data_IF_354494031863
#
_entry.id   IF_354494031863
#
_cell.length_a   1.000
_cell.length_b   1.000
_cell.length_c   1.000
_cell.angle_alpha   90.00
_cell.angle_beta   90.00
_cell.angle_gamma   90.00
#
_symmetry.space_group_name_H-M   'P 1'
#
loop_
_entity.id
_entity.type
_entity.pdbx_description
1 polymer ?
#
# COMPACT_ATOMS: atom_id res chain seq x y z
N UNK A 1 20.05 -2.41 24.13
CA UNK A 1 18.48 -2.04 23.09
C UNK A 1 17.27 -1.44 24.38
N UNK A 2 17.85 0.27 23.69
CA UNK A 2 16.55 0.96 24.39
C UNK A 2 15.28 0.66 24.14
N UNK A 3 14.41 1.22 25.10
CA UNK A 3 13.15 1.04 24.76
C UNK A 3 12.76 1.70 23.40
N UNK A 4 13.13 3.07 23.57
CA UNK A 4 12.62 3.69 21.17
C UNK A 4 13.45 3.01 20.73
N UNK A 5 14.08 2.22 20.64
CA UNK A 5 15.20 1.79 19.79
C UNK A 5 14.17 0.52 19.56
N UNK A 6 13.35 -0.69 20.75
CA UNK A 6 12.86 -1.69 20.26
C UNK A 6 11.14 -1.26 19.63
N UNK A 7 10.95 0.00 19.87
CA UNK A 7 9.27 0.61 19.67
C UNK A 7 9.59 0.95 18.17
N UNK A 8 10.72 1.67 17.27
CA UNK A 8 11.12 1.45 16.21
C UNK A 8 11.40 0.47 15.44
N UNK A 9 11.87 -0.56 15.75
CA UNK A 9 11.96 -2.01 15.30
C UNK A 9 10.67 -2.69 14.87
N UNK A 10 9.67 -2.94 16.13
CA UNK A 10 8.38 -3.12 15.83
C UNK A 10 7.22 -2.25 15.41
N UNK A 11 7.77 -0.74 14.93
CA UNK A 11 6.76 -0.34 13.94
C UNK A 11 7.47 -0.80 12.60
N UNK A 12 8.61 -0.72 12.67
CA UNK A 12 8.94 -1.05 11.14
C UNK A 12 9.22 -2.62 10.57
N UNK A 13 8.57 -3.17 11.55
CA UNK A 13 8.02 -4.65 11.34
C UNK A 13 6.33 -4.84 10.68
N UNK A 14 5.95 -3.72 12.09
CA UNK A 14 4.29 -3.52 11.07
C UNK A 14 3.93 -3.42 10.23
N UNK A 15 5.04 -2.50 9.52
CA UNK A 15 4.47 -1.20 8.34
C UNK A 15 5.00 -2.37 7.26
N UNK A 16 6.41 -2.83 7.80
CA UNK A 16 6.68 -3.89 6.43
C UNK A 16 5.83 -5.52 6.04
N UNK A 17 5.57 -5.58 7.46
CA UNK A 17 4.16 -6.38 7.10
C UNK A 17 2.66 -6.34 6.39
N UNK A 18 1.98 -5.21 6.66
CA UNK A 18 1.29 -4.36 6.46
C UNK A 18 1.33 -4.26 4.86
N UNK A 19 2.97 -3.62 4.49
CA UNK A 19 2.86 -3.23 2.90
C UNK A 19 2.85 -4.45 2.22
N UNK A 20 3.63 -5.65 2.40
CA UNK A 20 3.49 -7.00 2.00
C UNK A 20 2.01 -7.19 1.81
N UNK A 21 1.06 -7.03 3.12
CA UNK A 21 -0.07 -7.74 2.87
C UNK A 21 -1.11 -6.90 1.63
N UNK A 22 -0.89 -5.43 1.67
CA UNK A 22 -1.51 -4.65 0.45
C UNK A 22 -1.04 -5.06 -0.50
N UNK A 23 0.05 -4.87 -1.21
CA UNK A 23 1.14 -5.45 -2.49
C UNK A 23 0.20 -6.58 -2.70
N UNK A 24 0.21 -7.82 -1.87
CA UNK A 24 -0.26 -9.74 -2.29
C UNK A 24 -1.92 -8.95 -2.45
N UNK A 25 -2.57 -8.16 -1.73
CA UNK A 25 -4.09 -8.16 -2.40
C UNK A 25 -4.52 -7.56 -3.21
N UNK A 26 -3.53 -6.32 -3.75
CA UNK A 26 -3.47 -5.70 -5.18
C UNK A 26 -3.43 -6.84 -6.36
N UNK A 27 -2.11 -7.40 -5.86
CA UNK A 27 -1.84 -8.57 -7.37
C UNK A 27 -3.04 -9.39 -7.63
N UNK A 28 -3.63 -9.79 -6.28
CA UNK A 28 -4.88 -10.86 -6.35
C UNK A 28 -6.12 -9.95 -6.96
N UNK A 29 -6.26 -9.05 -6.70
CA UNK A 29 -7.13 -8.48 -7.58
C UNK A 29 -7.17 -7.91 -8.49
N UNK A 30 -6.34 -8.20 -9.38
CA UNK A 30 -5.72 -7.39 -11.11
C UNK A 30 -5.26 -6.26 -11.12
N UNK A 31 -4.35 -5.43 -9.85
CA UNK A 31 -4.16 -4.80 -9.71
C UNK A 31 -2.88 -4.08 -10.64
N UNK A 32 -2.27 -5.25 -11.29
CA UNK A 32 -1.40 -5.22 -11.90
C UNK A 32 -1.43 -4.96 -13.21
N UNK A 33 -2.53 -4.74 -13.71
CA UNK A 33 -3.75 -4.48 -15.32
C UNK A 33 -4.62 -3.27 -14.86
N UNK A 34 -5.02 -2.67 -14.13
CA UNK A 34 -6.26 -1.75 -13.69
C UNK A 34 -6.16 -1.58 -12.48
N UNK A 35 -6.67 -0.07 -12.45
CA UNK A 35 -7.05 0.63 -11.24
C UNK A 35 -8.37 -0.09 -10.73
N UNK A 36 -8.03 -0.33 -8.99
CA UNK A 36 -8.76 -0.98 -7.91
C UNK A 36 -9.41 0.16 -7.30
N UNK A 37 -10.20 0.52 -6.76
CA UNK A 37 -11.39 1.37 -6.04
C UNK A 37 -10.45 1.02 -4.15
N UNK A 38 -9.77 2.19 -3.84
CA UNK A 38 -9.41 1.85 -2.67
C UNK A 38 -10.53 1.72 -1.35
N UNK A 39 -11.51 2.42 -1.77
CA UNK A 39 -12.46 1.86 -1.01
C UNK A 39 -13.18 0.68 -0.60
N UNK A 40 -12.80 -0.83 -0.98
CA UNK A 40 -12.86 -1.65 -1.39
C UNK A 40 -11.79 -2.64 -0.68
N UNK A 41 -10.75 -2.11 -0.63
CA UNK A 41 -9.88 -2.67 -0.06
C UNK A 41 -9.59 -3.53 1.21
N UNK A 42 -10.39 -2.18 2.77
CA UNK A 42 -10.34 -2.66 3.79
C UNK A 42 -11.46 -4.14 4.20
N UNK A 43 -12.20 -4.17 2.80
CA UNK A 43 -13.16 -5.83 3.43
C UNK A 43 -12.16 -6.98 2.67
N UNK A 44 -11.19 -6.59 1.79
CA UNK A 44 -10.70 -8.01 1.29
C UNK A 44 -9.62 -7.97 1.87
N UNK A 45 -8.88 -6.78 2.84
CA UNK A 45 -7.78 -7.25 3.85
C UNK A 45 -8.32 -7.25 5.78
N UNK A 46 -10.17 -8.07 5.37
CA UNK A 46 -10.91 -8.63 6.65
C UNK A 46 -9.82 -8.53 7.69
N UNK A 47 -10.07 -8.00 8.54
CA UNK A 47 -9.26 -7.84 10.18
C UNK A 47 -7.88 -8.23 10.08
N UNK A 48 -7.45 -7.50 9.27
CA UNK A 48 -6.01 -7.38 9.19
C UNK A 48 -5.08 -5.63 9.67
N UNK A 49 -6.09 -4.93 8.84
CA UNK A 49 -5.72 -3.76 8.88
C UNK A 49 -6.68 -2.53 9.50
N UNK A 50 -6.77 -1.51 10.25
CA UNK A 50 -7.71 -0.53 10.14
C UNK A 50 -7.35 0.33 9.25
N UNK A 51 -7.90 1.44 9.40
CA UNK A 51 -8.16 2.32 8.03
C UNK A 51 -6.76 3.35 8.07
N UNK A 52 -6.37 3.71 9.29
CA UNK A 52 -5.06 4.76 9.68
C UNK A 52 -3.68 3.57 8.72
N UNK A 53 -3.76 2.26 9.42
CA UNK A 53 -2.59 1.81 8.51
C UNK A 53 -3.15 1.35 7.49
N UNK A 54 -4.05 1.31 6.86
CA UNK A 54 -4.08 1.11 5.38
C UNK A 54 -3.36 2.44 4.51
N UNK A 55 -4.13 3.71 5.24
CA UNK A 55 -3.40 5.01 4.57
C UNK A 55 -1.85 5.12 4.82
N UNK A 56 -1.22 4.25 5.61
CA UNK A 56 0.09 4.38 5.87
C UNK A 56 0.89 3.89 5.25
N UNK A 57 0.56 2.34 4.73
CA UNK A 57 0.88 1.87 3.97
C UNK A 57 0.96 2.24 2.63
N UNK A 58 -0.63 2.30 1.99
CA UNK A 58 -0.68 3.69 0.56
C UNK A 58 0.33 4.64 0.19
N UNK A 59 0.60 5.21 1.04
CA UNK A 59 1.32 6.45 0.94
C UNK A 59 2.59 6.13 1.00
N UNK A 60 3.36 4.99 2.07
CA UNK A 60 4.58 4.35 1.77
C UNK A 60 5.00 3.84 0.57
N UNK A 61 4.10 3.05 0.03
CA UNK A 61 3.83 2.43 -1.31
C UNK A 61 3.99 3.41 -2.24
N UNK A 62 3.25 4.28 -2.46
CA UNK A 62 2.69 5.81 -3.24
C UNK A 62 4.41 6.32 -3.26
N UNK A 63 4.60 6.48 -2.33
CA UNK A 63 5.86 7.84 -2.43
C UNK A 63 7.21 7.19 -2.36
N UNK A 64 7.33 5.70 -2.61
CA UNK A 64 8.37 4.34 -2.65
C UNK A 64 8.33 4.40 -4.67
N UNK A 65 7.35 4.41 -4.92
CA UNK A 65 6.78 4.55 -6.90
C UNK A 65 6.24 3.20 -7.01
N UNK A 66 6.17 2.43 -5.98
CA UNK A 66 5.86 0.97 -6.49
C UNK A 66 3.78 1.07 -6.89
N UNK A 67 2.83 2.31 -6.49
CA UNK A 67 1.66 2.97 -6.70
C UNK A 67 1.12 3.67 -7.16
N UNK A 68 0.91 3.94 -8.04
CA UNK A 68 0.14 5.32 -8.62
C UNK A 68 -1.51 5.01 -8.10
N UNK A 69 -1.72 5.86 -7.42
CA UNK A 69 -2.90 6.79 -6.74
C UNK A 69 -3.35 7.85 -7.48
N UNK A 70 -5.12 7.84 -8.07
CA UNK A 70 -5.33 9.05 -8.02
C UNK A 70 -6.89 9.41 -8.16
N UNK A 71 -7.30 10.30 -7.72
CA UNK A 71 -8.74 10.39 -8.12
C UNK A 71 -9.39 9.65 -9.27
N UNK A 72 -10.70 9.10 -8.80
CA UNK A 72 -11.48 8.68 -9.76
C UNK A 72 -12.06 8.94 -10.76
N UNK A 73 -12.46 10.18 -10.22
CA UNK A 73 -13.65 11.52 -11.00
C UNK A 73 -12.58 12.46 -11.85
N UNK A 74 -11.55 12.97 -12.00
CA UNK A 74 -11.12 13.12 -13.06
C UNK A 74 -9.39 12.81 -13.31
N UNK A 75 -9.39 11.68 -13.22
CA UNK A 75 -7.76 10.94 -12.86
C UNK A 75 -6.94 11.76 -12.67
N UNK A 76 -6.46 12.53 -12.14
CA UNK A 76 -5.73 13.53 -11.93
C UNK A 76 -4.78 12.85 -10.40
N UNK A 77 -3.34 12.57 -10.40
CA UNK A 77 -2.94 12.26 -9.74
C UNK A 77 -2.94 12.94 -8.04
N UNK A 78 -3.11 12.34 -7.08
CA UNK A 78 -3.85 12.53 -5.38
C UNK A 78 -2.73 11.53 -4.62
N UNK A 79 -3.26 11.83 -3.55
CA UNK A 79 -2.86 10.71 -2.37
C UNK A 79 -3.90 10.34 -1.47
N UNK A 80 -3.75 9.25 -0.21
CA UNK A 80 -4.42 9.54 0.94
C UNK A 80 -4.31 10.40 1.87
N UNK A 81 -3.43 11.45 2.23
CA UNK A 81 -3.38 12.39 2.46
C UNK A 81 -4.35 13.80 2.13
N UNK A 82 -4.38 14.04 0.59
CA UNK A 82 -5.05 14.90 -0.33
C UNK A 82 -6.66 14.77 -0.34
N UNK A 83 -7.27 13.01 -0.24
CA UNK A 83 -8.19 12.72 -0.63
C UNK A 83 -8.88 12.22 0.36
N UNK A 84 -9.85 11.34 0.18
CA UNK A 84 -10.90 10.81 0.84
C UNK A 84 -10.61 9.37 0.42
N UNK A 85 -10.72 7.85 1.30
CA UNK A 85 -10.28 6.99 -0.14
C UNK A 85 -11.41 6.19 -0.97
N UNK A 86 -12.78 6.59 -0.51
CA UNK A 86 -13.80 6.61 -1.74
C UNK A 86 -13.61 7.56 -2.95
N UNK A 87 -12.83 8.34 -3.03
CA UNK A 87 -12.53 9.25 -4.00
C UNK A 87 -11.18 8.38 -4.59
N UNK A 88 -10.40 7.76 -4.65
CA UNK A 88 -9.53 7.40 -4.60
C UNK A 88 -9.57 5.81 -5.29
N UNK A 89 -8.56 5.81 -6.78
CA UNK A 89 -8.27 4.14 -7.01
C UNK A 89 -6.49 4.30 -7.52
N UNK A 90 -6.41 3.01 -7.18
CA UNK A 90 -5.05 2.29 -7.62
C UNK A 90 -4.35 1.65 -8.11
N UNK A 91 -3.35 1.99 -8.55
CA UNK A 91 -2.25 0.61 -9.56
C UNK A 91 -1.44 0.26 -9.17
N UNK A 92 -0.46 -0.60 -9.98
CA UNK A 92 0.95 -1.24 -9.28
C UNK A 92 1.54 -0.18 -10.37
N UNK A 93 2.61 0.06 -10.32
CA UNK A 93 3.24 0.37 -11.56
C UNK A 93 4.00 -0.89 -11.54
N UNK A 94 4.98 -0.44 -12.87
CA UNK A 94 5.89 -1.67 -13.25
C UNK A 94 7.07 -1.46 -12.28
N UNK A 95 7.47 -0.69 -11.19
CA UNK A 95 8.48 -1.01 -9.83
C UNK A 95 7.69 -1.61 -8.80
N UNK A 96 6.50 -1.42 -8.42
CA UNK A 96 5.68 -2.39 -7.95
C UNK A 96 5.25 -3.47 -8.00
N UNK A 97 5.50 -4.01 -9.62
CA UNK A 97 5.45 -5.25 -10.48
C UNK A 97 6.54 -6.02 -9.90
N UNK A 98 7.19 -5.30 -10.18
CA UNK A 98 8.40 -6.10 -9.79
C UNK A 98 9.09 -6.23 -8.39
N UNK A 99 8.59 -5.84 -7.63
CA UNK A 99 8.92 -5.70 -6.24
C UNK A 99 8.11 -6.98 -5.90
N UNK A 100 6.36 -7.28 -6.33
CA UNK A 100 5.54 -7.76 -5.86
C UNK A 100 5.93 -9.50 -6.56
N UNK A 101 6.73 -9.50 -7.71
CA UNK A 101 7.02 -10.66 -8.53
C UNK A 101 8.04 -11.13 -7.73
N UNK A 102 8.56 -10.64 -6.40
CA UNK A 102 10.14 -10.42 -5.84
C UNK A 102 11.61 -10.54 -6.35
N UNK A 103 11.41 -9.74 -7.89
CA UNK A 103 12.36 -9.16 -8.63
C UNK A 103 13.48 -8.01 -8.16
N UNK A 104 12.56 -7.39 -7.23
CA UNK A 104 13.00 -6.82 -6.44
C UNK A 104 12.77 -6.55 -4.67
N UNK A 105 13.65 -6.08 -3.99
CA UNK A 105 13.36 -5.66 -2.15
C UNK A 105 13.60 -4.96 -1.97
N UNK A 106 12.32 -4.53 -1.15
CA UNK A 106 12.22 -3.62 -0.30
C UNK A 106 12.52 -4.42 1.38
N UNK A 107 13.46 -3.66 2.25
CA UNK A 107 13.06 -4.18 3.70
C UNK A 107 12.11 -3.88 4.54
N UNK A 108 11.41 -2.62 3.75
CA UNK A 108 10.10 -2.44 4.51
C UNK A 108 8.44 -2.55 3.89
N UNK A 109 8.99 -3.77 2.91
CA UNK A 109 7.68 -4.39 2.51
C UNK A 109 8.02 -6.36 2.24
N UNK A 110 7.32 -6.90 3.38
CA UNK A 110 7.66 -8.08 3.79
C UNK A 110 6.66 -8.60 2.60
N UNK A 111 7.40 -9.62 1.74
CA UNK A 111 6.74 -10.16 0.64
C UNK A 111 7.11 -11.62 0.68
#
# INVERSE_FOLDING_TARGET
>A
MDENELRRKMQAGELAANNGTVMRTLAIAGCDFKFLKLDGLPLALAGGMDRMALCSSINYLADSGYLQVRCIEDKAPSSVSDAELEDLEVKLTPRGIQLQRCVKKDPLVDM
#
